data_IF_485901850956
#
_entry.id   IF_485901850956
#
_cell.length_a   1.000
_cell.length_b   1.000
_cell.length_c   1.000
_cell.angle_alpha   90.00
_cell.angle_beta   90.00
_cell.angle_gamma   90.00
#
_symmetry.space_group_name_H-M   'P 1'
#
loop_
_entity.id
_entity.type
_entity.pdbx_description
1 polymer ?
#
# COMPACT_ATOMS: atom_id res chain seq x y z
N UNK A 1 -12.21 -20.09 6.70
CA UNK A 1 -11.28 -20.50 5.46
C UNK A 1 -11.93 -22.12 4.85
N UNK A 2 -12.55 -22.56 3.87
CA UNK A 2 -13.28 -23.98 3.48
C UNK A 2 -12.87 -24.13 2.36
N UNK A 3 -12.67 -25.28 1.86
CA UNK A 3 -11.73 -26.36 1.11
C UNK A 3 -12.88 -27.39 0.74
N UNK A 4 -13.15 -27.76 -0.76
CA UNK A 4 -13.91 -28.19 -1.15
C UNK A 4 -13.99 -28.39 -2.46
N UNK A 5 -14.03 -29.66 -2.98
CA UNK A 5 -14.26 -30.53 -4.33
C UNK A 5 -12.96 -30.94 -5.09
N UNK A 6 -13.45 -32.37 -5.57
CA UNK A 6 -11.99 -33.23 -6.04
C UNK A 6 -12.04 -32.91 -7.35
N UNK A 7 -12.68 -32.53 -8.10
CA UNK A 7 -12.35 -32.20 -9.54
C UNK A 7 -11.54 -31.14 -9.39
N UNK A 8 -10.29 -31.48 -10.62
CA UNK A 8 -9.11 -30.77 -11.08
C UNK A 8 -9.47 -29.09 -12.28
N UNK A 9 -10.18 -28.48 -11.46
CA UNK A 9 -10.33 -26.99 -12.34
C UNK A 9 -9.02 -27.05 -12.86
N UNK A 10 -7.99 -27.31 -13.06
CA UNK A 10 -7.05 -26.57 -13.00
C UNK A 10 -6.44 -25.54 -14.23
N UNK A 11 -7.55 -25.46 -15.36
CA UNK A 11 -7.09 -24.68 -16.50
C UNK A 11 -8.31 -23.59 -16.77
N UNK A 12 -9.87 -23.82 -16.21
CA UNK A 12 -10.54 -23.12 -16.61
C UNK A 12 -11.83 -23.12 -15.40
N UNK A 13 -11.53 -22.32 -14.59
CA UNK A 13 -12.29 -22.15 -13.22
C UNK A 13 -13.30 -21.22 -13.47
N UNK A 14 -14.69 -21.60 -13.51
CA UNK A 14 -16.11 -20.68 -13.96
C UNK A 14 -15.86 -19.70 -12.88
N UNK A 15 -16.30 -18.35 -13.06
CA UNK A 15 -16.69 -17.02 -12.24
C UNK A 15 -17.72 -17.78 -11.60
N UNK A 16 -17.32 -17.40 -9.93
CA UNK A 16 -18.54 -17.38 -9.18
C UNK A 16 -20.19 -16.98 -9.54
N UNK A 17 -20.77 -17.62 -9.13
CA UNK A 17 -22.04 -17.27 -9.25
C UNK A 17 -22.77 -16.62 -8.22
N UNK A 18 -23.21 -15.78 -7.52
CA UNK A 18 -24.13 -15.68 -6.42
C UNK A 18 -25.55 -16.05 -6.55
N UNK A 19 -25.93 -17.22 -6.43
CA UNK A 19 -27.49 -17.60 -6.27
C UNK A 19 -27.44 -18.90 -5.05
N UNK A 20 -28.83 -18.72 -4.73
CA UNK A 20 -29.13 -19.57 -3.39
C UNK A 20 -28.53 -21.03 -3.58
N UNK A 21 -28.94 -21.47 -5.25
CA UNK A 21 -28.89 -22.88 -5.57
C UNK A 21 -26.83 -23.47 -5.75
N UNK A 22 -26.49 -22.52 -6.00
CA UNK A 22 -25.13 -22.01 -6.16
C UNK A 22 -24.36 -22.12 -4.57
N UNK A 23 -24.87 -21.28 -3.80
CA UNK A 23 -24.14 -21.07 -2.08
C UNK A 23 -25.01 -22.65 -1.59
N UNK A 24 -25.98 -22.90 -1.50
CA UNK A 24 -26.11 -24.47 -0.67
C UNK A 24 -25.52 -25.55 -1.49
N UNK A 25 -25.21 -25.55 -2.72
CA UNK A 25 -24.35 -27.02 -3.29
C UNK A 25 -22.92 -26.30 -2.89
N UNK A 26 -22.18 -24.84 -2.47
CA UNK A 26 -21.03 -24.93 -1.87
C UNK A 26 -21.40 -25.27 -0.38
N UNK A 27 -22.07 -25.44 0.32
CA UNK A 27 -22.60 -25.82 1.33
C UNK A 27 -22.58 -27.62 1.42
N UNK A 28 -22.70 -27.82 0.60
CA UNK A 28 -23.09 -29.79 0.47
C UNK A 28 -21.65 -30.17 0.22
N UNK A 29 -20.84 -29.14 -0.66
CA UNK A 29 -19.44 -29.81 -1.26
C UNK A 29 -18.44 -29.61 -0.43
N UNK A 30 -18.53 -28.56 0.42
CA UNK A 30 -17.70 -28.18 1.65
C UNK A 30 -16.88 -29.22 2.32
N UNK A 31 -15.70 -29.82 2.28
CA UNK A 31 -14.97 -31.36 3.26
C UNK A 31 -14.37 -30.30 4.27
N UNK A 32 -13.95 -29.24 4.53
CA UNK A 32 -13.16 -28.42 6.19
C UNK A 32 -13.47 -27.27 5.67
N UNK A 33 -12.90 -26.96 7.30
CA UNK A 33 -13.41 -25.26 7.60
C UNK A 33 -12.29 -25.18 8.85
N UNK A 34 -11.61 -24.34 8.48
CA UNK A 34 -10.57 -23.80 9.58
C UNK A 34 -10.88 -22.88 9.92
N UNK A 35 -10.98 -22.39 11.13
CA UNK A 35 -11.87 -21.12 11.98
C UNK A 35 -10.45 -20.00 12.06
N UNK A 36 -10.71 -18.79 11.75
CA UNK A 36 -9.88 -17.85 12.03
C UNK A 36 -9.92 -17.09 13.12
N UNK A 37 -8.97 -17.08 13.59
CA UNK A 37 -8.80 -16.68 15.01
C UNK A 37 -8.67 -14.74 14.85
N UNK A 38 -9.07 -14.00 15.96
CA UNK A 38 -8.29 -12.47 15.85
C UNK A 38 -6.86 -12.82 15.66
N UNK A 39 -6.33 -13.50 16.21
CA UNK A 39 -4.56 -13.82 16.42
C UNK A 39 -4.20 -13.95 15.01
N UNK A 40 -4.92 -14.02 13.67
CA UNK A 40 -4.41 -14.50 13.13
C UNK A 40 -4.97 -13.38 11.90
N UNK A 41 -5.58 -12.53 12.49
CA UNK A 41 -5.42 -11.08 11.16
C UNK A 41 -4.91 -10.02 11.81
N UNK A 42 -4.66 -9.39 10.86
CA UNK A 42 -3.60 -8.30 10.65
C UNK A 42 -3.78 -7.27 9.40
N UNK A 43 -3.94 -5.79 9.90
CA UNK A 43 -4.35 -5.26 9.05
C UNK A 43 -3.24 -4.61 8.42
N UNK A 44 -2.81 -4.42 6.80
CA UNK A 44 -1.38 -4.34 6.05
C UNK A 44 -2.08 -3.31 5.38
N UNK A 45 -0.87 -2.68 4.92
CA UNK A 45 -0.38 -1.49 3.88
C UNK A 45 0.34 -1.66 3.34
N UNK A 46 0.12 -1.13 1.34
CA UNK A 46 1.10 -1.55 0.38
C UNK A 46 2.58 -1.03 1.02
N UNK A 47 3.47 -2.12 0.61
CA UNK A 47 4.74 -2.06 0.61
C UNK A 47 5.19 -0.90 -0.67
N UNK A 48 5.86 -0.17 0.20
CA UNK A 48 7.08 0.99 -0.91
C UNK A 48 8.21 1.27 -0.11
N UNK A 49 9.65 0.13 -0.74
CA UNK A 49 10.55 0.59 -0.34
C UNK A 49 11.26 1.74 -0.75
N UNK A 50 12.31 2.67 0.01
CA UNK A 50 13.16 3.55 -0.82
C UNK A 50 13.59 3.26 -1.26
N UNK A 51 14.34 3.89 -2.36
CA UNK A 51 15.25 3.64 -3.20
C UNK A 51 15.89 4.77 -4.06
N UNK A 52 16.69 5.41 -3.86
CA UNK A 52 17.74 6.38 -4.31
C UNK A 52 17.28 7.10 -5.63
N UNK A 53 17.40 8.02 -6.13
CA UNK A 53 17.10 8.78 -7.54
C UNK A 53 15.45 8.15 -7.70
N UNK A 54 14.68 8.09 -7.03
CA UNK A 54 13.16 7.96 -6.59
C UNK A 54 12.27 9.51 -6.39
N UNK A 55 11.01 9.49 -6.44
CA UNK A 55 10.39 10.44 -6.11
C UNK A 55 9.52 10.19 -5.52
N UNK A 56 8.99 10.99 -3.78
CA UNK A 56 7.89 10.19 -3.27
C UNK A 56 6.67 11.58 -3.02
N UNK A 57 5.78 11.30 -2.65
CA UNK A 57 4.60 11.98 -2.88
C UNK A 57 4.54 12.40 -1.70
N UNK A 58 4.10 14.46 -0.58
CA UNK A 58 4.15 14.58 0.26
C UNK A 58 2.45 13.85 0.73
N UNK A 59 2.14 13.65 1.92
CA UNK A 59 1.47 13.66 2.80
C UNK A 59 0.56 14.62 2.44
N UNK A 60 -0.98 14.53 1.86
CA UNK A 60 -1.63 15.74 2.07
C UNK A 60 -3.46 15.24 1.95
N UNK A 61 -3.75 15.65 2.91
CA UNK A 61 -5.27 15.43 2.89
C UNK A 61 -6.35 15.85 2.05
N UNK A 62 -6.13 16.85 1.24
CA UNK A 62 -6.76 17.71 0.23
C UNK A 62 -6.66 16.86 -0.73
N UNK A 63 -5.94 15.61 -1.15
CA UNK A 63 -6.37 14.35 -2.56
C UNK A 63 -7.59 13.97 -2.68
N UNK A 64 -8.48 14.30 -4.13
CA UNK A 64 -8.87 14.14 -4.42
C UNK A 64 -9.43 13.89 -5.73
N UNK A 65 -10.36 13.48 -6.38
CA UNK A 65 -10.70 13.73 -8.24
C UNK A 65 -10.16 15.41 -8.62
N UNK A 66 -10.86 15.77 -8.02
CA UNK A 66 -10.52 16.91 -8.46
C UNK A 66 -9.21 17.96 -7.99
N UNK A 67 -8.45 17.14 -7.05
CA UNK A 67 -7.11 17.32 -7.06
C UNK A 67 -5.95 16.37 -6.76
N UNK A 68 -5.69 15.73 -7.59
CA UNK A 68 -5.13 14.51 -7.69
C UNK A 68 -3.53 14.89 -7.27
N UNK A 69 -2.93 13.60 -6.61
CA UNK A 69 -1.64 13.38 -6.38
C UNK A 69 -0.37 13.85 -7.27
N UNK A 70 0.33 14.35 -7.20
CA UNK A 70 1.27 14.84 -8.43
C UNK A 70 1.75 13.66 -9.25
N UNK A 71 2.35 12.69 -8.45
CA UNK A 71 2.96 11.85 -9.19
C UNK A 71 2.66 10.35 -9.56
N UNK A 72 1.38 9.80 -8.59
CA UNK A 72 0.96 8.43 -9.15
C UNK A 72 -0.60 9.04 -9.82
N UNK A 73 -1.01 10.19 -9.83
CA UNK A 73 -2.53 11.04 -10.39
C UNK A 73 -3.85 10.21 -9.71
N UNK A 74 -3.22 10.16 -8.10
CA UNK A 74 -4.23 9.02 -7.39
C UNK A 74 -5.30 10.27 -6.18
N UNK A 75 -6.75 9.60 -7.10
CA UNK A 75 -7.67 10.58 -6.60
C UNK A 75 -8.02 10.93 -5.06
N UNK A 76 -7.04 9.87 -4.04
CA UNK A 76 -7.12 9.66 -2.57
C UNK A 76 -5.63 8.98 -2.10
N UNK A 77 -5.60 9.68 -0.56
CA UNK A 77 -3.91 9.50 -0.42
C UNK A 77 -3.66 8.27 0.02
N UNK A 78 -4.25 6.97 0.11
CA UNK A 78 -4.23 5.50 0.23
C UNK A 78 -3.41 5.04 -1.09
N UNK A 79 -3.52 5.67 -2.00
CA UNK A 79 -3.30 5.08 -3.17
C UNK A 79 -1.72 6.22 -3.71
N UNK A 80 -1.64 7.37 -3.01
CA UNK A 80 -0.18 7.93 -3.67
C UNK A 80 0.69 7.44 -2.92
N UNK A 81 1.81 7.96 -3.16
CA UNK A 81 3.41 6.91 -2.95
C UNK A 81 3.63 7.98 -1.16
N UNK A 82 3.07 8.49 -0.12
CA UNK A 82 3.39 9.64 0.38
C UNK A 82 4.55 9.16 1.60
N UNK A 83 4.42 7.35 1.73
CA UNK A 83 5.57 6.79 3.02
C UNK A 83 6.17 6.00 2.29
N UNK A 84 7.69 5.35 3.03
CA UNK A 84 8.68 4.73 2.34
C UNK A 84 8.86 3.69 3.36
N UNK A 85 9.30 2.69 3.69
CA UNK A 85 10.15 1.99 4.18
C UNK A 85 11.67 1.61 3.56
N UNK A 86 12.39 2.03 5.03
CA UNK A 86 13.95 1.87 4.96
C UNK A 86 14.28 0.70 5.13
N UNK A 87 15.91 0.30 5.33
CA UNK A 87 16.67 -0.94 4.83
C UNK A 87 16.79 -1.27 6.25
N UNK A 88 16.19 -0.50 7.44
CA UNK A 88 15.93 -1.53 8.78
C UNK A 88 14.60 -1.64 9.06
N UNK A 89 13.30 -1.45 8.04
CA UNK A 89 11.84 -1.55 7.91
C UNK A 89 11.03 -0.82 8.87
N UNK A 90 11.68 0.75 8.62
CA UNK A 90 11.16 1.65 9.17
C UNK A 90 10.69 2.28 8.51
N UNK A 91 8.89 2.49 9.06
CA UNK A 91 8.35 3.27 7.91
C UNK A 91 8.20 4.91 7.87
N UNK A 92 8.17 5.87 7.02
CA UNK A 92 8.67 7.25 7.10
C UNK A 92 7.50 7.93 6.02
N UNK A 93 7.06 8.65 6.60
CA UNK A 93 5.52 10.17 5.97
C UNK A 93 6.27 10.21 4.92
N UNK A 94 6.30 11.16 4.13
CA UNK A 94 6.88 11.94 3.57
C UNK A 94 6.13 13.80 3.79
N UNK A 95 6.50 14.73 4.71
CA UNK A 95 5.94 15.92 5.17
C UNK A 95 6.47 16.56 3.92
N UNK A 96 7.68 16.63 3.49
CA UNK A 96 7.79 17.95 1.93
C UNK A 96 9.04 16.92 1.41
N UNK A 97 8.72 17.27 0.28
CA UNK A 97 9.52 16.58 -0.94
C UNK A 97 10.68 17.59 -1.50
N UNK A 98 10.62 18.80 -0.56
CA UNK A 98 11.70 20.06 -1.50
C UNK A 98 11.20 20.84 -2.36
N UNK A 99 10.12 20.23 -2.89
CA UNK A 99 9.12 21.15 -3.74
C UNK A 99 9.28 22.56 -3.39
N UNK A 100 10.13 23.36 -5.02
CA UNK A 100 10.01 24.77 -5.20
C UNK A 100 9.84 25.02 -6.23
N UNK A 101 8.22 25.11 -6.62
CA UNK A 101 7.47 25.44 -7.88
C UNK A 101 7.52 23.90 -8.73
N UNK A 102 8.17 22.74 -8.42
CA UNK A 102 7.75 21.45 -9.34
C UNK A 102 7.24 20.49 -8.58
N UNK A 103 5.58 20.60 -9.36
CA UNK A 103 4.48 20.01 -8.24
C UNK A 103 5.02 18.13 -7.99
N UNK A 104 5.95 17.89 -9.07
CA UNK A 104 6.49 16.40 -8.45
C UNK A 104 7.46 16.31 -7.34
N UNK A 105 7.86 17.22 -7.11
CA UNK A 105 9.14 17.24 -6.04
C UNK A 105 10.27 16.71 -6.91
N UNK A 106 11.43 17.14 -5.42
CA UNK A 106 13.04 16.59 -5.85
C UNK A 106 12.44 15.30 -5.87
N UNK A 107 14.16 15.12 -6.25
CA UNK A 107 14.20 13.21 -5.98
C UNK A 107 14.95 13.16 -4.82
N UNK A 108 14.74 12.01 -4.32
CA UNK A 108 14.92 11.92 -3.06
C UNK A 108 16.48 11.13 -2.94
N UNK A 109 17.88 11.81 -2.44
CA UNK A 109 18.80 11.18 -2.58
C UNK A 109 19.37 9.96 -1.34
N UNK A 110 18.60 10.75 0.00
CA UNK A 110 19.03 10.39 1.25
C UNK A 110 18.24 9.45 2.11
N UNK A 111 18.38 8.10 2.18
CA UNK A 111 17.82 7.31 3.12
C UNK A 111 17.18 7.81 4.20
N UNK A 112 15.59 8.08 4.49
CA UNK A 112 15.67 8.24 6.15
C UNK A 112 16.12 7.33 7.06
N UNK A 113 16.57 7.55 8.13
CA UNK A 113 16.78 7.45 9.07
C UNK A 113 17.32 7.66 10.90
N UNK A 114 16.69 8.76 10.56
CA UNK A 114 15.81 9.47 11.84
C UNK A 114 15.16 9.24 13.22
N UNK A 115 14.95 9.45 14.52
CA UNK A 115 14.08 8.48 15.28
C UNK A 115 13.82 9.51 16.41
N UNK A 116 13.59 10.85 15.56
CA UNK A 116 13.64 12.00 16.39
C UNK A 116 11.77 11.90 16.65
N UNK A 117 11.37 12.69 17.15
CA UNK A 117 9.85 13.60 17.72
C UNK A 117 9.52 14.52 16.35
N UNK A 118 10.39 14.84 16.03
CA UNK A 118 10.20 16.52 15.03
C UNK A 118 11.02 15.69 13.70
N UNK A 119 10.03 16.29 12.83
CA UNK A 119 9.82 16.32 11.10
C UNK A 119 11.53 16.38 11.15
N UNK A 120 12.41 15.83 10.31
CA UNK A 120 13.91 16.41 10.41
C UNK A 120 14.51 15.95 8.56
N UNK A 121 15.22 16.25 8.30
CA UNK A 121 15.54 16.26 6.71
C UNK A 121 16.51 14.84 6.91
N UNK A 122 15.61 13.98 5.50
CA UNK A 122 16.55 12.38 5.24
C UNK A 122 18.04 12.56 5.56
N UNK A 123 18.77 13.63 5.33
CA UNK A 123 20.05 13.91 5.11
C UNK A 123 20.60 15.29 5.10
N UNK A 124 21.94 15.59 4.06
CA UNK A 124 22.29 16.73 3.75
C UNK A 124 22.81 16.93 2.30
N UNK A 125 22.47 15.86 1.49
CA UNK A 125 21.89 16.29 -0.02
C UNK A 125 21.63 17.21 -0.38
N UNK A 126 20.16 18.10 0.03
CA UNK A 126 20.01 19.25 -0.29
C UNK A 126 18.58 18.91 -0.94
N UNK A 127 18.30 17.68 -1.44
CA UNK A 127 16.89 17.18 -1.77
C UNK A 127 15.64 17.91 -1.44
N UNK A 128 15.74 18.28 0.15
CA UNK A 128 14.81 18.90 0.95
C UNK A 128 13.67 17.94 1.53
N UNK A 129 13.82 16.53 1.19
CA UNK A 129 12.77 15.85 1.77
C UNK A 129 13.34 15.93 3.29
N UNK A 130 11.53 15.73 4.05
CA UNK A 130 11.57 15.88 5.50
C UNK A 130 10.13 14.81 5.58
#
# INVERSE_FOLDING_TARGET
MGYGRSSNWNSNTPAPIDSFTYRSHTGDTMMFGKKVSSANIRRIIRRIDWTSGNRYEIYRDDYSASNPSPLTAANRLYDANYYVLNSDFKVYICIDNGSTGNPLGNVSQDEPTFTDLEPSKAGNSGDGYV
#
